data_IF_575634413346
#
_entry.id   IF_575634413346
#
_cell.length_a   1.000
_cell.length_b   1.000
_cell.length_c   1.000
_cell.angle_alpha   90.00
_cell.angle_beta   90.00
_cell.angle_gamma   90.00
#
_symmetry.space_group_name_H-M   'P 1'
#
loop_
_entity.id
_entity.type
_entity.pdbx_description
1 polymer ?
#
# COMPACT_ATOMS: atom_id res chain seq x y z
N UNK A 1 12.22 -14.17 -12.67
CA UNK A 1 11.76 -13.98 -12.24
C UNK A 1 10.08 -15.03 -11.97
N UNK A 2 10.27 -16.26 -11.65
CA UNK A 2 9.09 -16.58 -11.96
C UNK A 2 8.05 -16.19 -10.64
N UNK A 3 6.74 -15.82 -11.28
CA UNK A 3 5.61 -15.53 -10.52
C UNK A 3 5.01 -16.45 -10.11
N UNK A 4 5.47 -16.43 -8.25
CA UNK A 4 4.86 -17.20 -7.55
C UNK A 4 3.50 -17.23 -7.32
N UNK A 5 2.92 -19.10 -7.80
CA UNK A 5 1.57 -19.24 -8.22
C UNK A 5 1.10 -19.35 -6.62
N UNK A 6 0.31 -18.10 -6.53
CA UNK A 6 -0.82 -18.23 -5.50
C UNK A 6 -1.34 -18.73 -5.05
N UNK A 7 -1.06 -20.06 -4.43
CA UNK A 7 -2.38 -21.21 -3.54
C UNK A 7 -3.75 -20.66 -3.56
N UNK A 8 -4.19 -21.36 -4.61
CA UNK A 8 -6.02 -21.23 -4.28
C UNK A 8 -6.27 -22.60 -2.96
N UNK A 9 -7.03 -21.75 -2.50
CA UNK A 9 -7.49 -22.95 -1.44
C UNK A 9 -8.12 -23.80 -2.17
N UNK A 10 -7.78 -25.60 -1.35
CA UNK A 10 -8.83 -26.33 -1.74
C UNK A 10 -10.03 -26.50 -1.85
N UNK A 11 -10.28 -27.23 -1.87
CA UNK A 11 -12.05 -27.64 -1.68
C UNK A 11 -12.59 -27.73 -0.40
N UNK A 12 -11.48 -28.91 0.37
CA UNK A 12 -11.63 -29.29 1.78
C UNK A 12 -11.63 -28.19 2.95
N UNK A 13 -10.90 -26.69 2.35
CA UNK A 13 -10.80 -25.60 2.97
C UNK A 13 -11.72 -24.82 3.15
N UNK A 14 -12.52 -24.76 2.02
CA UNK A 14 -13.49 -23.96 1.14
C UNK A 14 -14.39 -24.60 2.28
N UNK A 15 -14.82 -25.84 2.31
CA UNK A 15 -15.77 -26.75 3.00
C UNK A 15 -15.72 -26.29 4.22
N UNK A 16 -14.36 -26.66 5.28
CA UNK A 16 -14.04 -25.97 6.38
C UNK A 16 -14.11 -25.30 6.55
N UNK A 17 -13.81 -23.41 6.34
CA UNK A 17 -14.64 -22.37 6.37
C UNK A 17 -15.39 -22.25 6.42
N UNK A 18 -16.70 -22.80 5.36
CA UNK A 18 -17.69 -22.45 5.37
C UNK A 18 -18.34 -23.05 6.67
N UNK A 19 -17.71 -23.85 7.32
CA UNK A 19 -18.43 -25.08 8.25
C UNK A 19 -18.59 -24.20 9.86
N UNK A 20 -19.43 -24.80 10.43
CA UNK A 20 -19.26 -23.96 12.17
C UNK A 20 -18.17 -24.03 12.94
N UNK A 21 -17.30 -25.39 12.73
CA UNK A 21 -16.52 -25.75 13.26
C UNK A 21 -15.47 -24.40 13.28
N UNK A 22 -15.30 -24.16 11.82
CA UNK A 22 -14.30 -23.23 10.87
C UNK A 22 -14.88 -21.50 11.35
N UNK A 23 -16.05 -21.79 11.02
CA UNK A 23 -16.78 -20.70 12.18
C UNK A 23 -16.21 -19.98 12.91
N UNK A 24 -16.45 -21.04 14.38
CA UNK A 24 -16.31 -20.64 15.55
C UNK A 24 -14.49 -20.82 15.75
N UNK A 25 -13.70 -21.38 15.06
CA UNK A 25 -12.14 -21.31 14.95
C UNK A 25 -11.91 -19.76 14.78
N UNK A 26 -12.80 -18.95 13.53
CA UNK A 26 -12.32 -17.76 13.22
C UNK A 26 -12.60 -16.75 13.77
N UNK A 27 -13.75 -16.77 14.56
CA UNK A 27 -14.41 -15.91 15.94
C UNK A 27 -13.63 -16.24 17.05
N UNK A 28 -13.19 -17.23 17.20
CA UNK A 28 -11.89 -16.73 18.33
C UNK A 28 -10.66 -16.32 17.78
N UNK A 29 -10.44 -16.74 16.79
CA UNK A 29 -9.20 -15.97 16.24
C UNK A 29 -9.20 -14.47 16.73
N UNK A 30 -10.23 -13.68 16.09
CA UNK A 30 -10.28 -12.50 15.92
C UNK A 30 -10.80 -12.42 17.40
N UNK A 31 -11.43 -12.45 18.23
CA UNK A 31 -11.49 -12.38 19.51
C UNK A 31 -10.09 -12.09 20.17
N UNK A 32 -8.91 -12.98 20.06
CA UNK A 32 -7.51 -12.83 20.65
C UNK A 32 -7.21 -12.31 20.12
N UNK A 33 -5.96 -11.62 21.31
CA UNK A 33 -4.41 -10.46 21.21
C UNK A 33 -4.18 -10.45 20.16
N UNK A 34 -3.78 -12.21 19.29
CA UNK A 34 -3.14 -11.90 18.13
C UNK A 34 -3.88 -11.30 16.93
N UNK A 35 -5.40 -11.48 17.02
CA UNK A 35 -6.20 -11.37 16.03
C UNK A 35 -6.64 -10.07 16.29
N UNK A 36 -6.87 -8.91 16.88
CA UNK A 36 -6.80 -7.69 17.41
C UNK A 36 -5.02 -6.96 16.59
N UNK A 37 -4.28 -7.02 17.16
CA UNK A 37 -3.38 -6.73 16.74
C UNK A 37 -2.62 -6.76 15.17
N UNK A 38 -3.01 -8.09 14.83
CA UNK A 38 -3.11 -7.56 13.07
C UNK A 38 -3.96 -7.42 12.75
N UNK A 39 -5.23 -6.76 12.98
CA UNK A 39 -6.46 -6.18 12.71
C UNK A 39 -6.28 -4.85 12.42
N UNK A 40 -5.47 -4.00 13.58
CA UNK A 40 -5.10 -2.86 13.80
C UNK A 40 -3.54 -2.26 13.00
N UNK A 41 -2.42 -3.10 13.19
CA UNK A 41 -1.58 -3.07 11.46
C UNK A 41 -1.80 -3.15 10.48
N UNK A 42 -3.15 -3.90 9.96
CA UNK A 42 -3.91 -3.81 8.87
C UNK A 42 -4.19 -2.43 8.18
N UNK A 43 -5.49 -1.80 9.37
CA UNK A 43 -5.96 -0.66 9.43
C UNK A 43 -4.67 0.34 9.34
N UNK A 44 -3.42 0.32 9.89
CA UNK A 44 -2.43 1.25 9.96
C UNK A 44 -1.98 1.58 8.42
N UNK A 45 -1.65 0.36 7.85
CA UNK A 45 -0.95 0.39 6.56
C UNK A 45 -2.06 0.70 5.47
N UNK A 46 -3.34 0.20 5.82
CA UNK A 46 -4.39 0.76 4.66
C UNK A 46 -4.73 2.47 4.77
N UNK A 47 -4.27 2.83 6.09
CA UNK A 47 -4.17 4.38 6.40
C UNK A 47 -3.36 5.14 5.75
N UNK A 48 -2.22 4.41 5.76
CA UNK A 48 -0.82 4.80 5.11
C UNK A 48 -0.74 5.08 3.79
N UNK A 49 -1.52 4.17 3.42
CA UNK A 49 -1.41 3.99 1.81
C UNK A 49 -2.53 4.91 1.06
N UNK A 50 -3.38 4.78 2.05
CA UNK A 50 -4.60 6.13 1.45
C UNK A 50 -3.84 7.42 1.53
N UNK A 51 -3.05 7.82 2.66
CA UNK A 51 -2.09 9.10 2.71
C UNK A 51 -1.11 9.04 1.72
N UNK A 52 -0.42 8.47 1.63
CA UNK A 52 0.46 8.52 0.40
C UNK A 52 -0.55 8.86 -1.03
N UNK A 53 -1.18 8.23 -1.46
CA UNK A 53 -2.13 8.01 -2.53
C UNK A 53 -2.79 9.51 -2.74
N UNK A 54 -3.31 10.51 -1.01
CA UNK A 54 -3.92 11.77 -1.36
C UNK A 54 -2.51 12.44 -1.82
N UNK A 55 -1.46 12.41 -0.76
CA UNK A 55 -0.12 12.76 -1.54
C UNK A 55 0.13 12.55 -2.85
N UNK A 56 0.52 11.66 -3.56
CA UNK A 56 1.01 11.65 -4.89
C UNK A 56 -0.40 12.54 -6.01
N UNK A 57 -1.42 12.63 -4.95
CA UNK A 57 -2.53 13.29 -6.24
C UNK A 57 -2.34 14.92 -6.05
N UNK A 58 -1.93 15.44 -5.09
CA UNK A 58 -1.51 16.54 -4.95
C UNK A 58 -0.32 17.55 -5.51
N UNK A 59 0.26 16.52 -5.29
CA UNK A 59 2.03 16.75 -5.76
C UNK A 59 1.44 16.58 -7.85
N UNK A 60 0.76 16.43 -8.34
CA UNK A 60 0.31 16.73 -9.54
C UNK A 60 1.24 17.39 -10.06
N UNK A 61 2.22 17.33 -11.21
CA UNK A 61 3.65 17.58 -11.98
C UNK A 61 3.06 19.10 -12.34
N UNK A 62 3.69 20.13 -11.38
CA UNK A 62 3.86 21.89 -11.76
C UNK A 62 4.79 21.45 -12.85
N UNK A 63 4.12 21.97 -13.85
CA UNK A 63 4.85 21.93 -15.23
C UNK A 63 6.07 23.16 -15.05
N UNK A 64 7.34 23.05 -14.40
CA UNK A 64 8.19 24.15 -14.47
C UNK A 64 8.92 24.36 -15.41
N UNK A 65 7.85 25.64 -16.57
CA UNK A 65 8.69 25.93 -17.21
C UNK A 65 9.81 26.50 -17.24
N UNK A 66 10.97 26.26 -17.35
CA UNK A 66 12.16 26.95 -16.98
C UNK A 66 12.60 27.68 -18.11
N UNK A 67 12.45 28.98 -17.44
CA UNK A 67 12.81 30.50 -18.16
C UNK A 67 14.22 30.35 -18.62
N UNK A 68 15.10 30.02 -19.38
CA UNK A 68 16.56 30.27 -19.38
C UNK A 68 16.46 31.62 -19.42
N UNK A 69 17.35 32.55 -18.49
CA UNK A 69 17.16 33.50 -18.92
C UNK A 69 19.15 33.43 -19.37
N UNK A 70 19.25 33.89 -20.29
CA UNK A 70 20.33 34.60 -20.87
C UNK A 70 21.68 35.16 -19.79
N UNK A 71 22.46 34.56 -19.60
CA UNK A 71 23.70 35.19 -18.81
C UNK A 71 24.72 35.64 -19.91
N UNK A 72 24.43 36.72 -20.25
CA UNK A 72 25.46 37.77 -21.26
C UNK A 72 26.89 37.72 -20.71
N UNK A 73 27.85 37.00 -20.90
CA UNK A 73 29.26 37.39 -20.89
C UNK A 73 29.53 38.57 -20.88
N UNK A 74 29.56 39.16 -19.89
CA UNK A 74 31.06 40.34 -19.55
C UNK A 74 32.60 40.20 -19.87
N UNK A 75 32.66 40.66 -20.97
CA UNK A 75 33.61 41.16 -21.74
C UNK A 75 35.24 41.12 -20.67
N UNK A 76 36.01 40.16 -20.21
CA UNK A 76 37.17 40.65 -19.80
C UNK A 76 38.10 41.39 -20.72
N UNK A 77 38.30 42.38 -20.37
CA UNK A 77 39.14 43.48 -21.05
C UNK A 77 40.95 42.84 -20.49
N UNK A 78 41.67 42.96 -21.34
CA UNK A 78 43.10 42.43 -21.16
C UNK A 78 43.91 44.19 -20.35
#
# INVERSE_FOLDING_TARGET
MEKEKKKKWSEAQKRYAKSEKGKLARKKYQSSEKGRASHLAYLAKRKAKLAEAKVVKEISPVEIKFEASKIEAGAVKK
#
